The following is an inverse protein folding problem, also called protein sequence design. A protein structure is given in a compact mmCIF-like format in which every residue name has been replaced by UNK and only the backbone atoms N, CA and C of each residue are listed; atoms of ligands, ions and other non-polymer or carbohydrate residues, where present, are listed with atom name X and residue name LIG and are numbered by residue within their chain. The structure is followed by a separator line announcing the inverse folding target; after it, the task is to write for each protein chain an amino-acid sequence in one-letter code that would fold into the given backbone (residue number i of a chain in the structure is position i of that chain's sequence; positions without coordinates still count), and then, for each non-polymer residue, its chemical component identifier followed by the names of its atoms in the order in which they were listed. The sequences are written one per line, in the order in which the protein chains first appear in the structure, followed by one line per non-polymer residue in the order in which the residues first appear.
data_IF_620315293695
#
_entry.id   IF_620315293695
#
_cell.length_a   1.000
_cell.length_b   1.000
_cell.length_c   1.000
_cell.angle_alpha   90.00
_cell.angle_beta   90.00
_cell.angle_gamma   90.00
#
_symmetry.space_group_name_H-M   'P 1'
#
loop_
_entity.id
_entity.type
_entity.pdbx_description
1 polymer ?
#
# COMPACT_ATOMS: atom_id res chain seq x y z
N UNK A 1 30.83 19.74 50.95
CA UNK A 1 30.83 20.05 49.66
C UNK A 1 30.51 19.11 49.19
N UNK A 2 29.15 19.74 48.04
CA UNK A 2 28.79 18.74 46.89
C UNK A 2 28.98 18.57 46.01
N UNK A 3 29.36 17.84 45.56
CA UNK A 3 29.89 17.53 44.22
C UNK A 3 28.41 17.63 43.39
N UNK A 4 28.57 18.68 42.39
CA UNK A 4 27.29 18.76 41.44
C UNK A 4 27.97 17.64 40.48
N UNK A 5 26.83 16.42 40.48
CA UNK A 5 27.25 15.61 39.27
C UNK A 5 26.84 16.00 37.84
N UNK A 6 27.21 16.82 37.20
CA UNK A 6 26.92 17.20 35.89
C UNK A 6 26.11 15.81 35.39
N UNK A 7 24.77 15.99 34.07
CA UNK A 7 24.22 14.98 33.64
C UNK A 7 25.34 14.76 32.04
N UNK A 8 26.09 13.42 32.36
CA UNK A 8 26.80 13.15 31.35
C UNK A 8 26.10 13.26 29.97
N UNK A 9 26.49 14.14 29.06
CA UNK A 9 26.11 14.15 28.01
C UNK A 9 26.02 12.55 27.65
N UNK A 10 25.06 12.15 26.90
CA UNK A 10 25.48 10.33 26.33
C UNK A 10 25.90 10.95 24.84
N UNK A 11 26.49 10.62 24.53
CA UNK A 11 27.74 10.56 23.34
C UNK A 11 26.86 10.44 21.91
N UNK A 12 26.62 11.38 21.19
CA UNK A 12 25.77 10.75 20.00
C UNK A 12 26.08 9.18 19.44
N UNK A 13 25.05 8.98 18.56
CA UNK A 13 25.07 8.12 17.86
C UNK A 13 25.79 8.16 16.22
N UNK A 14 27.01 6.93 16.06
CA UNK A 14 27.62 7.04 14.92
C UNK A 14 26.44 7.50 13.79
N UNK A 15 27.33 8.90 12.94
CA UNK A 15 26.66 9.83 11.61
C UNK A 15 26.01 8.73 10.83
N UNK A 16 26.50 7.87 10.36
CA UNK A 16 25.85 7.15 9.57
C UNK A 16 24.58 6.48 10.10
N UNK A 17 23.83 6.49 11.15
CA UNK A 17 22.68 5.98 11.70
C UNK A 17 21.92 7.30 10.94
N UNK A 18 22.34 8.37 10.79
CA UNK A 18 21.51 9.76 10.58
C UNK A 18 21.24 9.62 8.87
N UNK A 19 21.89 8.71 8.26
CA UNK A 19 21.71 8.44 6.78
C UNK A 19 20.67 7.43 6.94
N UNK A 20 20.41 6.27 7.85
CA UNK A 20 19.32 4.97 7.62
C UNK A 20 18.28 5.31 8.35
N UNK A 21 18.07 6.64 9.57
CA UNK A 21 16.88 6.99 10.10
C UNK A 21 15.66 7.23 9.36
N UNK A 22 16.35 8.17 8.19
CA UNK A 22 14.93 8.60 7.08
C UNK A 22 14.41 7.35 6.10
N UNK A 23 15.09 6.49 6.03
CA UNK A 23 14.49 5.08 5.50
C UNK A 23 13.62 4.28 6.80
N UNK A 24 13.40 4.62 7.65
CA UNK A 24 13.06 3.70 8.92
C UNK A 24 11.34 4.34 8.65
N UNK A 25 10.39 3.01 8.86
CA UNK A 25 9.05 3.43 9.19
C UNK A 25 9.02 4.22 10.31
N UNK A 26 7.65 4.47 10.75
CA UNK A 26 7.66 5.15 12.12
C UNK A 26 7.98 3.83 13.38
N UNK A 27 7.39 2.67 12.92
CA UNK A 27 7.47 1.91 14.33
C UNK A 27 9.10 1.89 14.06
N UNK A 28 9.54 1.29 13.40
CA UNK A 28 11.59 1.37 13.81
C UNK A 28 11.93 2.35 13.82
N UNK A 29 11.38 3.71 13.76
CA UNK A 29 11.97 4.96 14.76
C UNK A 29 11.98 4.65 15.88
N UNK A 30 10.45 4.21 16.78
CA UNK A 30 10.38 4.31 17.68
C UNK A 30 10.85 3.06 18.30
N UNK A 31 11.37 2.39 17.84
CA UNK A 31 12.12 1.12 18.55
C UNK A 31 13.36 1.27 18.82
N UNK A 32 14.04 2.40 17.55
CA UNK A 32 15.30 2.97 17.62
C UNK A 32 15.42 4.44 19.19
N UNK A 33 14.14 4.37 18.85
CA UNK A 33 14.35 5.80 20.59
C UNK A 33 13.96 4.95 21.74
N UNK A 34 13.69 3.81 21.52
CA UNK A 34 13.93 3.01 22.83
C UNK A 34 14.94 2.30 23.33
N UNK A 35 16.11 1.67 22.60
CA UNK A 35 17.22 1.28 22.71
C UNK A 35 18.21 2.27 23.94
N UNK A 36 18.10 3.61 23.68
CA UNK A 36 19.20 4.27 24.54
C UNK A 36 18.49 5.69 24.47
N UNK A 37 19.29 6.80 25.61
CA UNK A 37 19.12 7.97 25.63
C UNK A 37 19.73 8.39 23.98
N UNK A 38 20.56 8.69 23.34
CA UNK A 38 21.77 8.83 22.65
C UNK A 38 20.53 8.72 21.17
N UNK A 39 20.00 7.81 20.98
CA UNK A 39 19.11 7.05 19.90
C UNK A 39 17.90 7.43 20.12
N UNK A 40 17.24 7.97 21.22
CA UNK A 40 16.01 8.35 21.42
C UNK A 40 16.02 10.29 21.06
N UNK A 41 16.97 10.56 21.31
CA UNK A 41 17.85 11.89 21.08
C UNK A 41 18.23 12.12 19.44
N UNK A 42 18.45 11.34 19.07
CA UNK A 42 18.77 11.60 17.64
C UNK A 42 17.78 11.50 16.50
N UNK A 43 16.11 10.22 16.96
CA UNK A 43 15.27 10.21 16.74
C UNK A 43 14.76 11.00 16.71
N UNK A 44 14.57 11.89 17.77
CA UNK A 44 13.83 12.99 18.34
C UNK A 44 13.99 14.40 17.78
N UNK A 45 15.50 14.55 17.75
CA UNK A 45 15.65 16.05 16.72
C UNK A 45 15.90 15.79 15.58
N UNK A 46 16.64 14.85 14.68
CA UNK A 46 16.47 14.94 13.24
C UNK A 46 15.38 14.89 12.47
N UNK A 47 15.04 15.91 12.06
CA UNK A 47 13.32 16.51 11.60
C UNK A 47 13.59 15.52 10.11
N UNK A 48 14.82 15.12 9.56
CA UNK A 48 15.01 14.62 8.53
C UNK A 48 14.55 12.84 8.44
N UNK A 49 14.48 12.37 9.53
CA UNK A 49 14.31 10.99 10.42
C UNK A 49 12.34 10.79 9.83
N UNK A 50 11.66 12.08 10.12
CA UNK A 50 10.78 12.27 9.80
C UNK A 50 9.70 12.56 8.72
N UNK A 51 10.52 12.98 7.43
CA UNK A 51 10.24 12.96 6.23
C UNK A 51 9.55 12.29 5.34
N UNK A 52 9.11 11.22 6.09
CA UNK A 52 8.27 9.89 5.64
C UNK A 52 7.62 9.45 6.61
N UNK A 53 6.78 9.58 6.88
CA UNK A 53 5.66 9.14 7.75
C UNK A 53 5.06 7.88 7.26
N UNK A 54 5.92 7.00 7.68
CA UNK A 54 4.67 5.76 7.44
C UNK A 54 4.41 4.73 8.36
N UNK A 55 3.15 4.71 8.58
CA UNK A 55 1.89 3.75 9.59
C UNK A 55 1.38 2.72 8.81
N UNK A 56 1.77 1.46 9.70
CA UNK A 56 1.44 0.47 8.76
C UNK A 56 0.95 -0.68 10.23
N UNK A 57 0.38 -2.04 9.94
CA UNK A 57 0.20 -3.06 10.76
C UNK A 57 1.82 -3.33 11.08
N UNK A 58 1.56 -3.23 12.23
CA UNK A 58 0.58 -3.83 13.46
C UNK A 58 0.25 -2.44 14.13
N UNK A 59 1.28 -1.14 13.95
CA UNK A 59 1.04 -0.05 14.51
C UNK A 59 -0.43 0.54 14.32
N UNK A 60 -0.84 0.88 13.47
CA UNK A 60 -2.06 1.58 12.29
C UNK A 60 -3.24 1.33 13.30
N UNK A 61 -3.69 0.00 14.01
CA UNK A 61 -4.56 0.04 14.84
C UNK A 61 -4.92 0.88 15.86
N UNK A 62 -3.54 1.36 16.49
CA UNK A 62 -3.56 1.97 17.74
C UNK A 62 -3.22 3.94 17.26
N UNK A 63 -2.85 3.70 16.25
CA UNK A 63 -2.77 5.37 15.45
C UNK A 63 -4.42 6.40 15.80
N UNK A 64 -4.20 6.62 16.93
CA UNK A 64 -5.30 8.34 17.05
C UNK A 64 -4.94 9.18 16.36
N UNK A 65 -6.25 10.13 16.29
CA UNK A 65 -5.33 11.71 16.16
C UNK A 65 -4.46 12.62 16.41
N UNK A 66 -4.42 12.44 17.98
CA UNK A 66 -3.61 12.72 19.24
C UNK A 66 -2.11 11.67 18.50
N UNK A 67 -2.22 10.53 18.71
CA UNK A 67 -0.97 10.19 18.38
C UNK A 67 -0.07 10.46 16.98
N UNK A 68 -1.16 10.49 15.83
CA UNK A 68 -0.65 11.58 14.84
C UNK A 68 -0.35 12.21 14.31
N UNK A 69 -0.74 13.82 15.31
CA UNK A 69 -0.20 14.74 15.56
C UNK A 69 0.99 15.05 16.09
N UNK A 70 0.98 14.27 17.57
CA UNK A 70 2.52 14.15 18.20
C UNK A 70 3.35 13.65 17.72
N UNK A 71 3.09 12.63 16.94
CA UNK A 71 4.63 11.94 15.74
C UNK A 71 4.49 12.91 14.83
N UNK A 72 3.80 13.14 14.18
CA UNK A 72 4.31 14.11 12.78
C UNK A 72 4.44 15.39 12.82
N UNK A 73 4.47 15.96 13.95
CA UNK A 73 5.09 17.59 14.83
C UNK A 73 6.62 17.37 14.71
N UNK A 74 6.78 16.12 15.00
CA UNK A 74 7.93 16.27 14.64
C UNK A 74 9.18 16.24 13.48
N UNK A 75 8.54 16.16 12.32
CA UNK A 75 8.74 16.69 10.96
C UNK A 75 9.11 18.03 10.76
N UNK A 76 8.10 19.02 11.90
CA UNK A 76 8.60 20.20 11.67
C UNK A 76 8.30 21.12 10.67
N UNK A 77 7.26 20.76 10.13
CA UNK A 77 6.78 21.23 8.62
C UNK A 77 7.36 20.95 7.17
N UNK A 78 8.23 19.65 7.56
CA UNK A 78 9.84 19.03 6.73
C UNK A 78 8.64 17.44 5.68
N UNK A 79 7.56 17.61 6.60
CA UNK A 79 6.70 16.22 6.21
C UNK A 79 6.48 15.92 3.89
N UNK A 80 6.98 15.46 3.56
CA UNK A 80 6.98 15.00 2.34
C UNK A 80 6.04 14.23 2.10
N UNK A 81 6.19 12.73 2.84
CA UNK A 81 5.26 11.73 2.27
C UNK A 81 4.38 11.33 3.99
N UNK A 82 3.25 11.27 3.54
CA UNK A 82 2.14 10.95 4.57
C UNK A 82 1.43 9.39 4.14
N UNK A 83 1.55 8.38 4.36
CA UNK A 83 1.60 7.36 4.46
C UNK A 83 0.80 5.95 6.02
N UNK A 84 -0.48 6.67 5.93
CA UNK A 84 -1.03 5.98 6.83
C UNK A 84 -2.33 4.34 6.17
N UNK A 85 -1.33 3.47 6.40
CA UNK A 85 -2.03 2.15 5.55
C UNK A 85 -3.10 1.23 6.76
N UNK A 86 -4.08 1.99 6.37
CA UNK A 86 -5.57 0.91 7.46
C UNK A 86 -5.36 1.16 8.61
N UNK A 87 -5.52 3.05 8.76
CA UNK A 87 -5.30 3.22 9.94
C UNK A 87 -7.06 3.72 10.22
N UNK A 88 -7.69 2.85 11.11
CA UNK A 88 -9.46 3.12 10.81
C UNK A 88 -9.97 4.09 12.33
N UNK A 89 -8.75 4.58 13.20
CA UNK A 89 -8.88 5.84 14.24
C UNK A 89 -8.21 6.84 13.81
N UNK A 90 -7.79 7.14 12.59
CA UNK A 90 -7.56 8.33 11.97
C UNK A 90 -8.89 8.78 11.10
N UNK A 91 -9.15 10.18 11.86
CA UNK A 91 -10.48 11.07 11.16
C UNK A 91 -10.03 12.16 10.26
N UNK A 92 -10.84 12.71 9.72
CA UNK A 92 -10.61 14.03 8.86
C UNK A 92 -10.00 15.00 10.00
N UNK A 93 -10.01 15.20 11.02
CA UNK A 93 -9.61 16.28 12.32
C UNK A 93 -8.38 15.82 12.36
N UNK A 94 -7.54 14.68 12.41
CA UNK A 94 -6.25 14.14 12.48
C UNK A 94 -5.50 14.69 11.34
N UNK A 95 -6.26 14.11 10.13
CA UNK A 95 -5.49 14.73 8.88
C UNK A 95 -5.42 16.67 8.33
N UNK A 96 -6.55 16.70 8.89
CA UNK A 96 -6.51 18.36 8.40
C UNK A 96 -5.48 18.59 9.24
N UNK A 97 -5.21 18.74 10.48
CA UNK A 97 -4.32 19.12 11.28
C UNK A 97 -2.68 18.91 11.16
N UNK A 98 -2.72 17.71 10.26
CA UNK A 98 -1.18 17.00 9.69
C UNK A 98 -0.84 17.68 8.29
N UNK A 99 -1.77 17.91 7.69
CA UNK A 99 -1.49 19.23 6.34
C UNK A 99 -1.63 20.27 6.51
N UNK A 100 -2.57 20.70 7.67
CA UNK A 100 -2.15 22.43 8.02
C UNK A 100 -0.29 22.71 8.87
N UNK A 101 -0.34 21.54 8.99
CA UNK A 101 1.38 21.71 9.93
C UNK A 101 1.94 21.31 9.20
N UNK A 102 1.99 21.04 7.83
CA UNK A 102 3.43 20.32 6.56
C UNK A 102 2.80 20.56 5.51
N UNK A 103 2.75 21.93 4.95
CA UNK A 103 2.74 22.09 3.75
C UNK A 103 3.07 21.36 2.74
N UNK A 104 4.35 20.76 2.86
CA UNK A 104 5.37 20.34 2.10
C UNK A 104 5.06 19.26 1.59
N UNK A 105 3.59 18.08 1.62
CA UNK A 105 3.52 16.56 1.80
C UNK A 105 3.17 16.91 0.00
N UNK A 106 3.84 16.63 -0.17
CA UNK A 106 3.30 15.73 -2.08
C UNK A 106 3.59 14.36 -2.65
N UNK A 107 3.48 13.35 -1.41
CA UNK A 107 3.22 11.96 -1.31
C UNK A 107 1.57 11.71 -0.41
N UNK A 108 0.58 11.19 -0.91
CA UNK A 108 -0.54 10.81 0.55
C UNK A 108 -0.57 9.73 0.11
N UNK A 109 -0.74 8.66 1.49
CA UNK A 109 -1.37 7.28 0.69
C UNK A 109 -1.97 7.08 1.59
N UNK A 110 -3.48 6.78 1.52
CA UNK A 110 -4.42 6.50 3.06
C UNK A 110 -5.37 5.67 2.41
N UNK A 111 -4.53 4.15 1.77
CA UNK A 111 -5.59 3.00 1.61
C UNK A 111 -6.43 2.26 3.07
N UNK A 112 -7.58 2.34 2.76
CA UNK A 112 -9.10 1.53 3.96
C UNK A 112 -8.23 2.19 5.21
N UNK A 113 -8.34 3.98 5.28
CA UNK A 113 -8.47 4.31 6.40
C UNK A 113 -10.02 5.08 6.52
N UNK A 114 -10.46 3.83 7.09
CA UNK A 114 -12.12 4.30 7.34
C UNK A 114 -12.61 5.29 7.73
N UNK A 115 -11.71 5.84 9.02
CA UNK A 115 -12.33 6.92 9.93
C UNK A 115 -12.32 8.49 8.66
N UNK A 116 -11.84 8.53 7.57
CA UNK A 116 -12.15 9.34 6.70
C UNK A 116 -12.58 9.26 6.09
N UNK A 117 -13.62 10.71 5.60
CA UNK A 117 -14.69 10.58 4.83
C UNK A 117 -14.28 11.42 3.49
N UNK A 118 -14.74 11.44 2.65
CA UNK A 118 -14.60 12.12 1.05
C UNK A 118 -14.95 13.58 1.41
N UNK A 119 -15.43 14.20 2.41
CA UNK A 119 -15.61 15.21 2.50
C UNK A 119 -14.23 15.90 3.06
N UNK A 120 -13.85 14.98 4.08
CA UNK A 120 -12.48 15.14 4.83
C UNK A 120 -10.80 15.31 4.22
N UNK A 121 -11.10 14.40 3.14
CA UNK A 121 -9.94 13.98 2.25
C UNK A 121 -10.24 15.12 0.60
N UNK A 122 -11.34 15.62 0.65
CA UNK A 122 -11.10 16.48 -0.64
C UNK A 122 -10.56 18.15 0.30
N UNK A 123 -11.05 18.20 1.21
CA UNK A 123 -10.77 19.48 2.30
C UNK A 123 -9.33 19.22 2.12
N UNK A 124 -8.59 18.40 2.81
CA UNK A 124 -7.26 18.03 3.18
C UNK A 124 -5.94 18.22 1.51
N UNK A 125 -7.12 17.60 0.91
CA UNK A 125 -5.73 17.98 -0.72
C UNK A 125 -6.26 19.22 -1.01
N UNK A 126 -7.34 20.00 -0.85
CA UNK A 126 -7.50 21.42 -1.52
C UNK A 126 -6.88 22.32 -0.48
N UNK A 127 -6.41 22.21 0.63
CA UNK A 127 -5.24 22.96 1.66
C UNK A 127 -3.87 22.22 0.97
N UNK A 128 -3.78 21.16 0.74
CA UNK A 128 -2.08 21.07 0.54
C UNK A 128 -2.12 21.74 -1.12
N UNK A 129 -3.04 22.25 -2.14
CA UNK A 129 -3.10 22.65 -3.27
C UNK A 129 -2.89 23.99 -3.13
N UNK A 130 -3.41 24.26 -2.28
CA UNK A 130 -3.84 25.72 -1.84
C UNK A 130 -1.72 26.38 -2.33
N UNK A 131 -2.05 27.23 -3.21
CA UNK A 131 -0.71 28.20 -3.83
C UNK A 131 0.10 27.44 -4.67
N UNK A 132 1.64 27.40 -4.41
CA UNK A 132 2.42 26.54 -5.50
C UNK A 132 2.76 24.77 -5.43
N UNK A 133 2.64 24.77 -4.35
CA UNK A 133 2.32 23.59 -3.78
C UNK A 133 1.44 22.09 -4.62
N UNK A 134 2.38 21.32 -5.19
CA UNK A 134 1.34 20.21 -5.96
C UNK A 134 1.59 18.99 -5.34
N UNK A 135 0.66 18.30 -4.92
CA UNK A 135 0.39 17.00 -4.64
C UNK A 135 0.93 15.87 -5.73
N UNK A 136 1.79 15.13 -5.76
CA UNK A 136 2.12 14.35 -6.92
C UNK A 136 1.47 12.91 -6.96
N UNK A 137 1.17 12.36 -5.91
CA UNK A 137 0.74 11.13 -5.64
C UNK A 137 -0.87 11.31 -4.40
N UNK A 138 -1.56 10.68 -4.96
CA UNK A 138 -3.00 9.94 -3.90
C UNK A 138 -2.92 8.58 -4.03
N UNK A 139 -2.86 7.75 -3.37
CA UNK A 139 -3.32 6.47 -3.17
C UNK A 139 -4.72 6.69 -1.80
N UNK A 140 -6.17 6.20 -2.27
CA UNK A 140 -6.97 6.49 -1.26
C UNK A 140 -8.07 5.11 -1.62
N UNK A 141 -7.50 4.17 -2.30
CA UNK A 141 -8.24 3.02 -2.21
C UNK A 141 -8.78 2.26 -1.05
N UNK A 142 -9.89 2.37 -1.15
CA UNK A 142 -10.61 1.41 0.49
C UNK A 142 -11.26 2.53 1.32
N UNK A 143 -10.54 4.09 0.99
CA UNK A 143 -12.07 5.34 1.34
C UNK A 143 -13.29 5.01 1.29
N UNK A 144 -14.62 5.03 2.08
CA UNK A 144 -15.80 4.69 1.81
C UNK A 144 -16.73 5.56 1.21
N UNK A 145 -17.91 5.30 0.41
CA UNK A 145 -18.67 6.45 -0.01
C UNK A 145 -17.86 7.58 -0.68
N UNK A 146 -16.81 6.95 -1.54
CA UNK A 146 -16.58 8.15 -2.50
C UNK A 146 -17.32 7.73 -4.21
N UNK A 147 -17.61 9.31 -4.24
CA UNK A 147 -18.38 9.10 -5.41
C UNK A 147 -17.79 10.10 -6.48
N UNK A 148 -18.28 10.33 -7.91
CA UNK A 148 -18.01 11.16 -9.15
C UNK A 148 -17.31 12.27 -8.97
N UNK A 149 -18.57 12.92 -7.92
CA UNK A 149 -18.36 14.31 -7.22
C UNK A 149 -17.04 14.36 -6.61
N UNK A 150 -16.52 13.71 -5.75
CA UNK A 150 -15.19 13.65 -4.86
C UNK A 150 -14.30 13.79 -5.53
N UNK A 151 -13.86 12.89 -6.61
CA UNK A 151 -12.90 12.30 -7.85
C UNK A 151 -12.89 13.61 -8.90
N UNK A 152 -13.69 14.28 -9.30
CA UNK A 152 -14.08 15.27 -9.72
C UNK A 152 -13.34 16.51 -8.97
N UNK A 153 -13.39 16.95 -7.80
CA UNK A 153 -13.16 18.18 -7.11
C UNK A 153 -11.45 17.98 -6.53
N UNK A 154 -11.04 16.44 -6.31
CA UNK A 154 -9.72 16.08 -6.51
C UNK A 154 -8.78 16.46 -7.63
N UNK A 155 -9.33 16.32 -8.90
CA UNK A 155 -8.55 16.86 -9.77
C UNK A 155 -8.82 18.00 -9.82
N UNK A 156 -9.73 18.55 -9.96
CA UNK A 156 -10.02 20.31 -9.76
C UNK A 156 -8.46 21.06 -8.97
N UNK A 157 -8.83 20.26 -7.96
CA UNK A 157 -7.86 21.00 -7.16
C UNK A 157 -6.41 20.36 -7.15
N UNK A 158 -5.61 19.42 -7.94
CA UNK A 158 -4.82 18.86 -8.50
C UNK A 158 -4.41 19.79 -9.75
N UNK A 159 -5.26 20.36 -10.15
CA UNK A 159 -4.69 20.96 -11.46
C UNK A 159 -3.94 20.51 -12.54
N UNK A 160 -4.12 19.28 -12.63
CA UNK A 160 -3.74 18.02 -13.74
C UNK A 160 -4.61 17.21 -14.41
N UNK A 161 -4.26 17.52 -15.59
CA UNK A 161 -4.98 16.46 -16.83
C UNK A 161 -3.91 15.43 -17.23
N UNK A 162 -3.37 14.60 -16.54
CA UNK A 162 -2.23 13.88 -16.89
C UNK A 162 -2.81 12.63 -17.44
N UNK A 163 -2.19 12.22 -18.98
CA UNK A 163 -2.25 10.99 -19.36
C UNK A 163 -2.28 9.70 -18.57
N UNK A 164 -3.58 9.26 -18.79
CA UNK A 164 -3.93 7.67 -18.17
C UNK A 164 -3.07 6.95 -17.94
N UNK A 165 -2.08 6.60 -18.06
CA UNK A 165 -0.96 5.42 -18.26
C UNK A 165 -1.89 3.98 -17.75
N UNK A 166 -2.04 2.52 -18.79
CA UNK A 166 -2.67 1.71 -18.02
C UNK A 166 -2.02 1.27 -16.76
N UNK A 167 -3.46 0.85 -16.19
CA UNK A 167 -3.00 0.08 -14.41
C UNK A 167 -3.23 -1.44 -14.94
N UNK A 168 -2.44 -2.68 -14.84
CA UNK A 168 -2.37 -3.64 -14.97
C UNK A 168 -3.08 -4.47 -13.56
N UNK A 169 -3.79 -5.07 -14.12
CA UNK A 169 -3.97 -6.30 -12.44
C UNK A 169 -3.91 -7.11 -11.79
N UNK A 170 -2.49 -7.44 -12.71
CA UNK A 170 -1.52 -7.97 -11.92
C UNK A 170 -1.00 -7.35 -11.12
N UNK A 171 -0.64 -6.29 -11.35
CA UNK A 171 0.11 -5.11 -10.56
C UNK A 171 -0.17 -4.24 -9.45
N UNK A 172 -1.53 -4.95 -9.37
CA UNK A 172 -2.55 -4.75 -8.00
C UNK A 172 -2.09 -4.18 -6.61
N UNK A 173 -0.52 -5.61 -6.47
CA UNK A 173 -0.41 -5.27 -5.43
C UNK A 173 0.52 -4.55 -5.19
N UNK A 174 1.24 -4.12 -6.38
CA UNK A 174 2.07 -3.03 -6.19
C UNK A 174 1.45 -1.85 -5.89
N UNK A 175 0.33 -1.16 -6.47
CA UNK A 175 -0.49 -0.33 -5.74
C UNK A 175 -0.65 -0.09 -4.90
N UNK A 176 -0.96 -1.22 -3.88
CA UNK A 176 -1.79 -1.12 -2.46
C UNK A 176 -0.13 -1.29 -1.58
N UNK A 177 0.65 -1.42 -2.04
CA UNK A 177 2.32 -1.60 -1.18
C UNK A 177 2.34 -0.29 -1.52
N UNK A 178 3.25 0.18 0.03
CA UNK A 178 3.93 1.56 -0.01
C UNK A 178 4.87 1.03 -0.53
N UNK A 179 5.79 1.93 -1.87
CA UNK A 179 7.17 1.63 -1.88
C UNK A 179 7.37 3.12 -1.92
N UNK A 180 8.80 3.54 -0.31
CA UNK A 180 9.17 4.45 -0.59
C UNK A 180 10.42 4.93 -1.52
N UNK A 181 10.75 3.58 -2.40
CA UNK A 181 11.70 3.85 -3.52
C UNK A 181 10.46 4.35 -4.48
N UNK A 182 9.26 4.62 -5.11
CA UNK A 182 8.38 4.38 -6.33
C UNK A 182 9.33 5.85 -7.23
N UNK A 183 9.76 5.60 -7.94
CA UNK A 183 10.66 6.70 -8.83
C UNK A 183 9.34 7.74 -9.23
N UNK A 184 9.26 8.74 -9.17
CA UNK A 184 9.11 9.82 -9.46
C UNK A 184 9.10 9.83 -11.17
N UNK A 185 7.95 9.62 -11.85
CA UNK A 185 7.74 9.46 -12.99
C UNK A 185 6.80 9.01 -14.23
N UNK A 186 5.90 8.22 -13.42
CA UNK A 186 4.81 7.50 -14.28
C UNK A 186 3.27 6.88 -14.10
N UNK A 187 3.33 7.22 -13.04
CA UNK A 187 2.06 6.62 -12.38
C UNK A 187 0.81 7.98 -12.31
N UNK A 188 -0.20 7.40 -12.22
CA UNK A 188 -1.47 8.38 -12.30
C UNK A 188 -1.60 8.93 -11.00
N UNK A 189 -1.87 10.39 -10.75
CA UNK A 189 -1.75 10.68 -9.55
C UNK A 189 -3.12 10.10 -8.26
N UNK A 190 -4.06 10.01 -9.28
CA UNK A 190 -4.97 9.29 -7.70
C UNK A 190 -5.08 7.47 -8.73
N UNK A 191 -5.44 6.67 -7.77
CA UNK A 191 -5.45 5.29 -7.81
C UNK A 191 -6.83 4.64 -8.06
N UNK A 192 -7.91 5.57 -8.40
CA UNK A 192 -9.06 5.64 -8.32
C UNK A 192 -9.34 6.31 -9.80
N UNK A 193 -10.83 5.49 -10.36
CA UNK A 193 -11.56 6.09 -11.18
C UNK A 193 -12.82 5.87 -11.23
N UNK A 194 -14.01 6.24 -12.26
CA UNK A 194 -15.51 5.94 -12.65
C UNK A 194 -15.16 4.71 -13.22
N UNK A 195 -15.41 3.55 -12.94
CA UNK A 195 -15.60 2.04 -13.62
C UNK A 195 -16.56 2.03 -14.59
N UNK A 196 -16.74 2.19 -15.86
CA UNK A 196 -17.36 2.49 -17.22
C UNK A 196 -17.79 0.91 -17.39
N UNK A 197 -18.40 0.43 -16.63
CA UNK A 197 -19.02 -0.92 -16.34
C UNK A 197 -19.88 -0.51 -14.97
N UNK A 198 -20.00 -0.21 -14.03
CA UNK A 198 -20.93 -0.60 -13.13
C UNK A 198 -20.67 1.69 -12.43
N UNK A 199 -20.12 1.97 -13.10
CA UNK A 199 -19.94 3.69 -12.83
C UNK A 199 -19.83 4.33 -11.16
N UNK A 200 -19.31 3.31 -10.91
CA UNK A 200 -18.65 3.55 -9.28
C UNK A 200 -16.89 3.66 -8.93
N UNK A 201 -16.90 4.47 -8.12
CA UNK A 201 -15.60 4.73 -7.94
C UNK A 201 -14.36 3.92 -7.20
N UNK A 202 -13.90 3.28 -8.56
CA UNK A 202 -13.31 2.24 -7.78
C UNK A 202 -11.69 2.13 -8.60
N UNK A 203 -10.97 1.37 -8.08
CA UNK A 203 -9.50 0.88 -9.19
C UNK A 203 -9.90 0.25 -10.35
N UNK A 204 -9.57 0.44 -11.27
CA UNK A 204 -9.89 0.38 -12.66
C UNK A 204 -8.71 0.37 -13.33
N UNK A 205 -9.00 -1.49 -14.26
CA UNK A 205 -7.66 -1.62 -14.50
C UNK A 205 -8.03 -1.64 -16.33
N UNK A 206 -6.97 -1.71 -16.94
CA UNK A 206 -6.92 -2.19 -18.32
C UNK A 206 -6.43 -3.85 -18.88
N UNK A 207 -6.67 -4.01 -19.65
CA UNK A 207 -5.94 -5.27 -20.36
C UNK A 207 -4.91 -5.52 -21.23
N UNK A 208 -3.98 -6.37 -20.68
CA UNK A 208 -3.01 -5.59 -21.28
C UNK A 208 -3.00 -6.62 -22.23
N UNK A 209 -3.94 -7.65 -23.02
CA UNK A 209 -4.17 -8.26 -24.29
C UNK A 209 -4.18 -7.41 -25.52
N UNK A 210 -3.39 -7.65 -26.36
CA UNK A 210 -3.33 -6.73 -27.63
C UNK A 210 -4.80 -6.86 -28.37
N UNK A 211 -5.53 -7.82 -28.29
CA UNK A 211 -6.73 -7.93 -29.06
C UNK A 211 -7.76 -6.32 -28.09
N UNK A 212 -7.66 -7.05 -26.76
CA UNK A 212 -8.49 -5.85 -26.12
C UNK A 212 -8.10 -4.00 -26.18
N UNK A 213 -7.05 -4.00 -26.88
CA UNK A 213 -6.35 -2.75 -26.71
C UNK A 213 -7.72 -2.01 -28.47
N UNK A 214 -7.92 -2.95 -29.34
CA UNK A 214 -8.64 -2.25 -30.56
C UNK A 214 -9.72 -2.17 -30.38
N UNK A 215 -10.04 -0.82 -30.72
CA UNK A 215 -11.15 0.17 -30.17
C UNK A 215 -12.68 -0.18 -31.33
N UNK A 216 -12.15 -1.19 -32.62
CA UNK A 216 -13.03 -1.27 -33.91
C UNK A 216 -14.11 -2.60 -33.13
N UNK A 217 -13.33 -3.45 -32.14
CA UNK A 217 -14.20 -4.87 -31.77
C UNK A 217 -14.87 -4.85 -30.49
N UNK A 218 -15.35 -3.71 -29.99
CA UNK A 218 -16.40 -3.70 -28.70
C UNK A 218 -15.56 -3.92 -27.64
N UNK A 219 -13.79 -4.29 -27.41
CA UNK A 219 -12.73 -4.35 -26.56
C UNK A 219 -13.09 -2.98 -25.92
N UNK A 220 -13.84 -1.70 -25.56
CA UNK A 220 -13.49 -1.54 -24.73
C UNK A 220 -14.58 -1.20 -23.38
N UNK A 221 -14.98 -2.61 -23.56
CA UNK A 221 -15.09 -3.56 -22.60
C UNK A 221 -14.64 -3.86 -21.77
N UNK A 222 -13.23 -3.64 -21.94
CA UNK A 222 -12.16 -4.78 -20.92
C UNK A 222 -11.64 -3.69 -19.98
N UNK A 223 -11.78 -2.43 -20.13
CA UNK A 223 -11.20 -1.51 -19.02
C UNK A 223 -12.65 -1.47 -17.72
N UNK A 224 -11.79 -1.51 -17.09
CA UNK A 224 -13.25 -2.26 -15.47
C UNK A 224 -12.57 -2.29 -14.20
N UNK A 225 -13.52 -2.05 -13.15
CA UNK A 225 -12.96 -3.03 -11.95
C UNK A 225 -12.74 -4.08 -11.77
N UNK A 226 -12.45 -4.65 -10.53
CA UNK A 226 -12.12 -6.15 -10.13
C UNK A 226 -12.87 -6.48 -10.26
N UNK A 227 -14.22 -6.01 -9.89
CA UNK A 227 -15.88 -6.77 -9.93
C UNK A 227 -16.56 -7.14 -10.93
N UNK A 228 -16.43 -5.95 -12.10
CA UNK A 228 -16.81 -5.70 -13.34
C UNK A 228 -16.35 -6.72 -14.28
N UNK A 229 -15.15 -7.21 -14.22
CA UNK A 229 -14.27 -7.68 -15.28
C UNK A 229 -13.23 -8.64 -13.94
N UNK A 230 -13.70 -10.03 -14.70
CA UNK A 230 -13.25 -11.27 -14.25
C UNK A 230 -11.90 -11.19 -14.85
N UNK A 231 -10.20 -11.34 -14.18
CA UNK A 231 -9.08 -11.10 -14.96
C UNK A 231 -8.27 -12.55 -14.04
N UNK A 232 -7.05 -12.72 -14.80
CA UNK A 232 -5.90 -13.56 -14.32
C UNK A 232 -5.50 -13.09 -13.69
N UNK A 233 -5.33 -13.75 -12.34
CA UNK A 233 -3.89 -13.34 -11.18
C UNK A 233 -2.74 -13.12 -11.46
N UNK A 234 -2.49 -13.87 -12.93
CA UNK A 234 -1.15 -14.10 -13.03
C UNK A 234 -0.18 -13.10 -14.27
N UNK A 235 -1.35 -12.73 -14.99
CA UNK A 235 -1.05 -12.23 -16.40
C UNK A 235 -2.00 -10.86 -16.33
N UNK A 236 -3.12 -10.67 -15.61
CA UNK A 236 -3.97 -9.51 -15.42
C UNK A 236 -4.80 -9.56 -16.84
N UNK A 237 -4.85 -10.63 -17.63
CA UNK A 237 -6.14 -10.22 -18.49
C UNK A 237 -7.20 -11.16 -18.24
N UNK A 238 -8.04 -10.10 -18.78
CA UNK A 238 -9.97 -10.58 -18.72
C UNK A 238 -9.79 -11.87 -18.96
N UNK A 239 -10.71 -12.31 -18.60
CA UNK A 239 -11.24 -13.90 -18.03
C UNK A 239 -12.49 -13.78 -18.97
N UNK A 240 -12.55 -14.29 -19.94
CA UNK A 240 -14.01 -14.44 -21.23
C UNK A 240 -14.73 -15.30 -19.96
N UNK A 241 -15.71 -16.31 -20.82
CA UNK A 241 -16.27 -17.26 -20.53
C UNK A 241 -15.55 -19.20 -20.64
N UNK A 242 -13.94 -18.43 -21.11
CA UNK A 242 -13.43 -19.44 -21.01
C UNK A 242 -13.42 -20.37 -19.64
N UNK A 243 -12.56 -21.82 -19.41
CA UNK A 243 -12.14 -22.49 -18.76
C UNK A 243 -11.18 -21.60 -17.91
N UNK A 244 -11.68 -21.06 -16.17
CA UNK A 244 -10.58 -20.82 -15.84
C UNK A 244 -10.00 -21.62 -14.88
N UNK A 245 -8.98 -21.59 -14.30
CA UNK A 245 -8.28 -22.75 -13.45
C UNK A 245 -8.22 -22.28 -11.87
N UNK A 246 -8.45 -22.84 -10.83
CA UNK A 246 -8.08 -22.32 -9.24
C UNK A 246 -6.79 -23.01 -8.97
N UNK A 247 -6.00 -21.72 -8.10
CA UNK A 247 -5.19 -21.98 -7.73
C UNK A 247 -4.96 -22.69 -6.29
N UNK A 248 -3.62 -23.03 -5.91
CA UNK A 248 -4.09 -23.64 -4.16
C UNK A 248 -4.20 -22.52 -3.49
N UNK A 249 -4.01 -21.30 -4.23
CA UNK A 249 -4.35 -20.37 -2.62
C UNK A 249 -5.79 -19.40 -3.25
N UNK A 250 -6.52 -20.74 -3.63
CA UNK A 250 -7.62 -20.11 -4.45
C UNK A 250 -8.09 -19.01 -5.70
N UNK A 251 -6.98 -18.31 -5.85
CA UNK A 251 -7.05 -17.30 -6.67
C UNK A 251 -7.58 -18.21 -8.02
N UNK A 252 -7.50 -16.91 -8.97
CA UNK A 252 -7.63 -17.78 -9.82
C UNK A 252 -7.26 -17.04 -11.30
N UNK A 253 -6.81 -18.15 -12.52
CA UNK A 253 -6.08 -17.88 -13.77
C UNK A 253 -6.31 -18.75 -14.93
N UNK A 254 -5.71 -17.79 -15.95
CA UNK A 254 -6.75 -18.30 -17.05
C UNK A 254 -4.95 -19.82 -17.26
N UNK A 255 -5.47 -21.06 -18.02
CA UNK A 255 -4.89 -21.91 -18.77
C UNK A 255 -3.80 -22.23 -19.09
N UNK A 256 -3.48 -20.98 -19.63
CA UNK A 256 -2.17 -20.34 -20.28
C UNK A 256 -1.08 -20.41 -18.96
N UNK A 257 -1.80 -19.75 -18.19
CA UNK A 257 -0.51 -19.58 -16.78
C UNK A 257 -1.01 -20.25 -15.97
N UNK A 258 -1.44 -21.30 -15.54
CA UNK A 258 -2.20 -22.27 -15.51
C UNK A 258 -1.07 -23.67 -15.68
N UNK A 259 -0.60 -23.69 -16.99
CA UNK A 259 -0.22 -24.89 -17.25
C UNK A 259 1.69 -24.62 -17.17
N UNK A 260 1.72 -23.09 -17.03
CA UNK A 260 3.18 -22.65 -16.70
C UNK A 260 3.30 -23.05 -15.22
N UNK A 261 3.12 -22.55 -14.54
CA UNK A 261 3.02 -22.26 -12.88
C UNK A 261 3.32 -23.42 -12.50
N UNK A 262 4.47 -23.43 -11.30
CA UNK A 262 5.06 -24.42 -10.46
C UNK A 262 3.69 -25.15 -9.77
N UNK A 263 3.51 -26.54 -9.86
CA UNK A 263 2.78 -26.98 -9.32
C UNK A 263 2.69 -27.88 -8.26
N UNK A 264 2.29 -27.99 -6.95
CA UNK A 264 2.20 -28.94 -5.98
C UNK A 264 2.22 -30.20 -6.37
N UNK A 265 2.56 -31.10 -6.13
CA UNK A 265 3.10 -32.65 -6.26
C UNK A 265 1.86 -33.67 -6.07
N UNK A 266 1.20 -33.02 -5.02
CA UNK A 266 -0.08 -33.44 -4.24
C UNK A 266 -1.12 -33.16 -5.10
N UNK A 267 -1.73 -32.13 -5.02
CA UNK A 267 -2.79 -31.58 -5.53
C UNK A 267 -3.02 -30.83 -7.02
N UNK A 268 -1.72 -31.21 -8.03
CA UNK A 268 -1.31 -30.66 -8.86
C UNK A 268 -2.03 -28.84 -9.25
N UNK A 269 -1.78 -28.13 -8.13
CA UNK A 269 -2.46 -27.04 -8.29
C UNK A 269 -1.34 -26.21 -8.09
N UNK A 270 -1.18 -25.09 -8.87
CA UNK A 270 -0.12 -23.61 -8.65
C UNK A 270 -0.50 -22.80 -7.58
N UNK A 271 0.90 -22.10 -7.09
CA UNK A 271 0.50 -20.61 -6.59
C UNK A 271 0.15 -19.57 -7.31
N UNK A 272 -0.62 -18.47 -7.56
CA UNK A 272 -0.31 -17.63 -8.06
C UNK A 272 0.93 -16.70 -8.30
N UNK A 273 1.11 -15.56 -8.75
CA UNK A 273 2.63 -14.89 -8.67
C UNK A 273 3.03 -14.54 -7.33
N UNK A 274 1.57 -13.88 -6.63
CA UNK A 274 1.35 -13.14 -5.26
C UNK A 274 1.88 -13.63 -4.11
N UNK A 275 1.61 -15.52 -4.04
CA UNK A 275 1.81 -16.46 -3.05
C UNK A 275 2.62 -17.40 -3.22
N UNK A 276 4.08 -16.64 -4.07
CA UNK A 276 5.11 -17.82 -4.22
C UNK A 276 5.42 -18.34 -3.29
N UNK A 277 5.83 -17.75 -2.49
CA UNK A 277 6.17 -17.64 -1.22
C UNK A 277 6.06 -18.35 0.11
N UNK A 278 4.64 -18.67 -0.46
CA UNK A 278 4.06 -19.76 0.12
C UNK A 278 4.44 -21.11 0.41
N UNK A 279 4.95 -21.42 -0.87
CA UNK A 279 5.77 -23.21 -0.58
C UNK A 279 6.47 -23.59 1.12
N UNK A 280 5.94 -24.63 1.20
CA UNK A 280 6.07 -25.19 2.23
C UNK A 280 8.03 -25.73 2.45
N UNK A 281 8.14 -26.62 0.96
CA UNK A 281 9.28 -27.60 1.15
C UNK A 281 9.63 -27.45 -0.42
N UNK A 282 11.19 -26.36 -0.23
CA UNK A 282 12.43 -26.02 -1.85
C UNK A 282 13.47 -27.44 -1.39
N UNK A 283 12.72 -28.58 -0.51
CA UNK A 283 13.71 -29.94 -0.39
C UNK A 283 14.20 -30.77 -2.08
N UNK A 284 14.46 -31.70 -2.24
CA UNK A 284 15.09 -32.65 -3.03
C UNK A 284 13.43 -33.57 -4.19
N UNK A 285 12.31 -33.80 -2.76
CA UNK A 285 11.14 -33.88 -3.29
C UNK A 285 10.00 -33.16 -4.15
N UNK A 286 10.70 -31.72 -4.39
CA UNK A 286 9.56 -31.10 -5.02
C UNK A 286 8.60 -30.31 -4.25
N UNK A 287 8.05 -29.37 -4.85
CA UNK A 287 6.60 -28.34 -4.33
C UNK A 287 5.58 -29.15 -3.58
N UNK A 288 5.82 -28.08 -2.22
CA UNK A 288 3.97 -28.88 -1.46
C UNK A 288 3.57 -27.36 -1.05
N UNK A 289 2.46 -27.53 -1.48
CA UNK A 289 1.31 -26.37 -0.71
C UNK A 289 1.41 -26.68 0.24
N UNK A 290 0.85 -25.28 1.05
CA UNK A 290 0.36 -25.96 2.54
C UNK A 290 -1.09 -26.32 3.09
N UNK A 291 -1.71 -26.25 2.38
CA UNK A 291 -3.55 -27.28 2.33
C UNK A 291 -2.76 -28.90 2.40
N UNK A 292 -2.05 -28.92 1.24
CA UNK A 292 -1.41 -30.56 1.47
C UNK A 292 -0.30 -30.98 2.12
N UNK A 293 0.38 -29.35 3.08
CA UNK A 293 1.79 -29.86 4.06
C UNK A 293 0.79 -30.48 5.30
N UNK A 294 0.21 -29.35 5.37
CA UNK A 294 -0.65 -29.16 6.66
C UNK A 294 -1.98 -30.56 7.20
N UNK A 295 -2.52 -31.15 5.69
CA UNK A 295 -3.31 -32.44 5.66
C UNK A 295 -2.17 -33.88 5.75
N UNK A 296 -0.97 -33.44 5.27
CA UNK A 296 -0.11 -34.93 5.59
C UNK A 296 0.53 -34.55 7.11
N UNK A 297 0.48 -33.57 8.02
CA UNK A 297 1.13 -33.74 9.38
C UNK A 297 -0.21 -34.06 9.97
N UNK A 298 -1.40 -34.07 9.46
CA UNK A 298 -2.73 -34.02 10.07
C UNK A 298 -2.55 -35.54 10.18
N UNK A 299 -2.76 -36.13 9.52
CA UNK A 299 -2.61 -37.75 8.94
C UNK A 299 -1.45 -38.36 9.74
N UNK A 300 -0.15 -38.04 9.94
CA UNK A 300 0.58 -38.52 10.73
C UNK A 300 0.55 -38.50 12.05
N UNK A 301 0.21 -37.40 12.94
CA UNK A 301 0.07 -37.30 13.78
C UNK A 301 -1.63 -38.21 14.30
N UNK A 302 -1.95 -38.25 13.59
CA UNK A 302 -3.15 -39.31 13.83
C UNK A 302 -2.67 -40.93 13.55
N UNK A 303 -2.14 -41.15 13.41
CA UNK A 303 -1.30 -42.24 12.90
C UNK A 303 -0.74 -43.28 14.39
N UNK A 304 -0.08 -42.15 14.85
CA UNK A 304 0.66 -42.23 16.30
C UNK A 304 0.19 -42.58 17.39
N UNK A 305 -1.89 -42.77 16.98
CA UNK A 305 -1.95 -43.40 18.34
C UNK A 305 -3.06 -44.62 17.85
N UNK A 306 -2.28 -45.38 17.24
CA UNK A 306 -2.80 -46.85 17.93
C UNK A 306 -1.75 -47.88 17.93
#
# INVERSE_FOLDING_TARGET
MEESSQPSDAEPPHEALFLVLPYLPVRELLNMSQVCISLRDAVNKDVLAWRNFLVQPPLNFNLSDQILLTLSSKANGGLTTLALINCPKVTDYGLQRVVEQNPLINKMYLPSCTGITPEGLVSAVEMLCQGSHTLSTLRINGIHNLKKEHIDMLMLSLKRNLPLEPIYYHERANLSSFNIREEEGTRRIIDLEICPRCSEVRMVYDCPRVACKNTELNCRQCKACKFCTPRCENCGECLGYEETEETACSDVVCSECWLKLPKCNFCNKPYCKRHTDWWCSFSESGLICRVCDDEYHEYMSTSDVL
#
